data_IF_123943910657
#
_entry.id   IF_123943910657
#
_cell.length_a   1.000
_cell.length_b   1.000
_cell.length_c   1.000
_cell.angle_alpha   90.00
_cell.angle_beta   90.00
_cell.angle_gamma   90.00
#
_symmetry.space_group_name_H-M   'P 1'
#
loop_
_entity.id
_entity.type
_entity.pdbx_description
1 polymer ?
#
# COMPACT_ATOMS: atom_id res chain seq x y z
N UNK A 1 18.67 14.58 2.35
CA UNK A 1 18.36 13.63 2.74
C UNK A 1 18.50 12.89 1.30
N UNK A 2 18.89 11.47 1.61
CA UNK A 2 19.26 10.68 0.86
C UNK A 2 18.03 9.39 0.50
N UNK A 3 17.61 9.18 -0.85
CA UNK A 3 17.07 7.74 -0.97
C UNK A 3 17.78 6.69 -1.88
N UNK A 4 17.79 5.28 -1.08
CA UNK A 4 19.17 4.53 -1.85
C UNK A 4 17.84 3.56 -2.28
N UNK A 5 17.89 3.14 -3.53
CA UNK A 5 16.90 1.92 -4.16
C UNK A 5 17.51 1.01 -5.01
N UNK A 6 17.62 -0.41 -4.13
CA UNK A 6 18.05 -1.14 -4.57
C UNK A 6 17.38 -2.36 -5.48
N UNK A 7 17.31 -2.43 -6.64
CA UNK A 7 16.92 -2.95 -7.36
C UNK A 7 17.59 -4.23 -8.19
N UNK A 8 17.58 -5.86 -7.26
CA UNK A 8 17.30 -5.92 -6.40
C UNK A 8 18.20 -6.50 -5.15
N UNK A 9 17.82 -7.05 -3.59
CA UNK A 9 18.55 -7.66 -2.75
C UNK A 9 18.47 -8.43 -2.99
N UNK A 10 17.45 -9.14 -3.72
CA UNK A 10 17.39 -11.03 -3.93
C UNK A 10 18.91 -11.30 -4.73
N UNK A 11 19.28 -10.40 -5.43
CA UNK A 11 20.53 -10.80 -6.54
C UNK A 11 21.60 -10.43 -5.83
N UNK A 12 21.85 -9.84 -4.82
CA UNK A 12 22.71 -9.58 -3.74
C UNK A 12 22.42 -10.98 -2.71
N UNK A 13 21.66 -11.42 -2.27
CA UNK A 13 21.59 -12.65 -1.65
C UNK A 13 21.79 -14.19 -2.11
N UNK A 14 21.68 -14.03 -4.15
CA UNK A 14 22.09 -14.94 -4.63
C UNK A 14 23.75 -15.23 -4.72
N UNK A 15 24.03 -13.59 -4.65
CA UNK A 15 25.96 -13.51 -4.58
C UNK A 15 26.26 -13.79 -3.41
N UNK A 16 25.54 -13.54 -2.46
CA UNK A 16 26.03 -13.83 -0.62
C UNK A 16 26.10 -15.79 -1.08
N UNK A 17 25.04 -16.57 -1.78
CA UNK A 17 24.65 -17.96 -1.26
C UNK A 17 25.79 -18.69 -1.83
N UNK A 18 26.16 -18.24 -3.25
CA UNK A 18 27.51 -18.26 -4.08
C UNK A 18 28.61 -18.07 -3.79
N UNK A 19 28.69 -17.41 -3.03
CA UNK A 19 30.18 -17.27 -1.72
C UNK A 19 30.46 -17.97 -0.81
N UNK A 20 29.28 -18.17 -0.02
CA UNK A 20 29.37 -18.78 0.68
C UNK A 20 29.20 -20.53 0.40
N UNK A 21 28.80 -21.03 -0.31
CA UNK A 21 29.18 -22.26 -1.00
C UNK A 21 30.76 -22.42 -1.60
N UNK A 22 31.51 -21.87 -2.13
CA UNK A 22 32.82 -21.75 -2.91
C UNK A 22 33.66 -21.75 -1.33
N UNK A 23 33.19 -21.06 0.13
CA UNK A 23 33.86 -21.03 0.92
C UNK A 23 33.65 -22.31 1.89
N UNK A 24 32.43 -23.34 1.29
CA UNK A 24 32.55 -24.55 2.22
C UNK A 24 31.90 -24.37 3.15
N UNK A 25 31.43 -23.23 3.14
CA UNK A 25 30.76 -22.22 4.55
C UNK A 25 28.90 -23.81 4.99
N UNK A 26 28.59 -23.89 6.35
CA UNK A 26 27.44 -24.22 6.52
C UNK A 26 26.25 -23.94 5.90
N UNK A 27 25.57 -24.14 4.95
CA UNK A 27 24.45 -24.10 5.07
C UNK A 27 23.22 -23.88 5.44
N UNK A 28 22.45 -22.65 5.68
CA UNK A 28 20.87 -22.22 5.92
C UNK A 28 19.95 -23.11 4.84
N UNK A 29 18.59 -22.42 5.25
CA UNK A 29 17.63 -22.96 4.47
C UNK A 29 18.04 -22.29 3.39
N UNK A 30 17.73 -23.58 2.15
CA UNK A 30 17.47 -23.03 0.84
C UNK A 30 18.89 -23.14 0.10
N UNK A 31 20.22 -23.42 1.00
CA UNK A 31 21.40 -22.65 0.68
C UNK A 31 22.23 -21.30 0.96
N UNK A 32 21.32 -20.27 1.72
CA UNK A 32 21.52 -19.32 1.74
C UNK A 32 22.31 -19.46 3.10
N UNK A 33 23.57 -18.73 3.35
CA UNK A 33 24.18 -19.00 4.55
C UNK A 33 23.16 -18.51 5.95
N UNK A 34 23.55 -18.96 7.06
CA UNK A 34 23.03 -18.51 8.20
C UNK A 34 22.90 -17.38 8.67
N UNK A 35 23.78 -16.68 8.13
CA UNK A 35 24.42 -15.00 8.50
C UNK A 35 23.20 -14.17 7.93
N UNK A 36 22.39 -14.23 6.57
CA UNK A 36 21.63 -13.59 5.76
C UNK A 36 20.62 -12.60 6.42
N UNK A 37 20.37 -13.15 7.48
CA UNK A 37 19.07 -12.11 8.53
C UNK A 37 20.55 -10.97 8.95
N UNK A 38 20.96 -11.39 9.33
CA UNK A 38 22.08 -10.14 10.06
C UNK A 38 22.54 -9.71 8.88
N UNK A 39 22.70 -9.70 7.69
CA UNK A 39 23.33 -8.90 6.36
C UNK A 39 22.82 -7.96 5.94
N UNK A 40 21.19 -8.79 6.41
CA UNK A 40 20.10 -7.90 5.82
C UNK A 40 19.97 -6.41 6.57
N UNK A 41 19.88 -6.72 7.85
CA UNK A 41 19.95 -6.28 9.37
C UNK A 41 20.62 -5.24 9.06
N UNK A 42 22.10 -5.61 8.93
CA UNK A 42 23.35 -4.57 8.85
C UNK A 42 23.03 -3.46 7.63
N UNK A 43 22.02 -3.73 6.65
CA UNK A 43 22.15 -2.80 5.27
C UNK A 43 20.79 -2.22 5.76
N UNK A 44 19.84 -2.53 5.80
CA UNK A 44 18.77 -1.85 6.54
C UNK A 44 18.59 -0.82 7.84
N UNK A 45 19.23 -0.97 8.49
CA UNK A 45 20.06 -0.24 10.10
C UNK A 45 20.42 0.94 9.39
N UNK A 46 20.99 1.11 8.53
CA UNK A 46 21.83 2.29 7.86
C UNK A 46 21.20 3.48 7.32
N UNK A 47 19.45 2.98 7.32
CA UNK A 47 18.18 3.98 7.29
C UNK A 47 18.30 5.04 8.43
N UNK A 48 18.00 6.26 8.10
CA UNK A 48 16.89 6.89 9.32
C UNK A 48 17.59 7.87 9.08
N UNK A 49 16.89 8.82 10.54
CA UNK A 49 17.18 10.48 10.30
C UNK A 49 18.39 10.39 11.62
N UNK A 50 19.07 11.47 11.45
CA UNK A 50 20.23 11.55 12.26
C UNK A 50 20.62 13.16 12.42
N UNK A 51 21.41 13.40 13.44
CA UNK A 51 21.87 14.68 13.47
C UNK A 51 23.48 14.26 13.15
N UNK A 52 24.01 15.30 12.17
CA UNK A 52 25.21 15.51 11.60
C UNK A 52 26.37 15.53 12.33
N UNK A 53 27.25 14.79 12.13
CA UNK A 53 29.14 15.46 13.37
C UNK A 53 29.02 16.57 12.45
N UNK A 54 29.13 17.63 13.70
CA UNK A 54 29.34 19.37 12.51
C UNK A 54 28.85 20.17 14.00
N UNK A 55 29.19 21.57 13.72
CA UNK A 55 28.99 21.97 15.01
C UNK A 55 27.50 22.78 14.56
N UNK A 56 26.91 22.79 13.44
CA UNK A 56 25.83 23.43 12.96
C UNK A 56 24.32 23.27 13.12
N UNK A 57 24.97 21.73 14.10
CA UNK A 57 23.44 20.58 13.81
C UNK A 57 22.01 20.16 12.99
N UNK A 58 23.03 20.11 11.93
CA UNK A 58 22.42 19.97 10.63
C UNK A 58 22.23 18.62 10.64
N UNK A 59 20.95 18.05 10.21
CA UNK A 59 20.01 16.90 9.99
C UNK A 59 20.25 16.46 8.35
N UNK A 60 20.54 15.03 8.77
CA UNK A 60 20.56 14.13 7.14
C UNK A 60 19.22 13.12 7.73
N UNK A 61 19.11 12.62 6.67
CA UNK A 61 18.00 11.50 6.44
C UNK A 61 18.54 10.54 5.45
N UNK A 62 18.62 9.07 5.35
CA UNK A 62 19.07 8.01 4.68
C UNK A 62 17.34 6.94 4.43
N UNK A 63 17.00 7.10 3.40
CA UNK A 63 15.53 6.24 3.07
C UNK A 63 15.87 4.79 2.41
N UNK A 64 16.19 3.59 2.63
CA UNK A 64 16.60 2.17 2.00
C UNK A 64 15.07 1.88 1.16
N UNK A 65 15.03 1.55 -0.03
CA UNK A 65 13.99 1.33 -0.70
C UNK A 65 15.04 -0.32 -1.33
N UNK A 66 14.52 -1.58 -0.90
CA UNK A 66 15.11 -2.92 -1.78
C UNK A 66 13.90 -3.16 -1.94
N UNK A 67 13.84 -3.81 -3.25
CA UNK A 67 13.25 -4.83 -4.88
C UNK A 67 13.27 -6.14 -3.73
N UNK A 68 12.55 -6.67 -3.57
CA UNK A 68 12.76 -8.51 -3.34
C UNK A 68 11.83 -8.98 -4.44
N UNK A 69 12.34 -9.97 -5.30
CA UNK A 69 11.52 -10.62 -6.32
C UNK A 69 11.73 -12.29 -6.03
N UNK A 70 11.00 -12.54 -4.91
CA UNK A 70 10.62 -14.03 -4.98
C UNK A 70 10.32 -14.69 -6.01
N UNK A 71 10.88 -16.03 -5.95
CA UNK A 71 10.58 -17.23 -7.36
C UNK A 71 9.07 -17.46 -7.36
N UNK A 72 8.22 -17.10 -8.28
CA UNK A 72 7.07 -17.56 -8.57
C UNK A 72 6.23 -16.72 -7.48
N UNK A 73 6.42 -15.40 -7.15
CA UNK A 73 5.61 -14.58 -5.44
C UNK A 73 5.86 -15.20 -4.69
N UNK A 74 6.52 -16.35 -4.72
CA UNK A 74 5.93 -17.17 -3.18
C UNK A 74 7.40 -16.31 -2.01
N UNK A 75 6.25 -15.41 -1.32
CA UNK A 75 6.68 -14.57 -0.24
C UNK A 75 7.20 -15.57 1.27
N UNK A 76 6.95 -16.67 1.13
CA UNK A 76 7.75 -17.43 2.36
C UNK A 76 9.17 -17.84 1.87
N UNK A 77 9.52 -17.45 1.20
CA UNK A 77 11.25 -17.79 0.25
C UNK A 77 12.10 -17.02 1.58
N UNK A 78 13.40 -17.42 2.01
CA UNK A 78 14.27 -16.72 2.82
C UNK A 78 14.65 -15.73 2.88
N UNK A 79 14.93 -15.18 1.45
CA UNK A 79 15.35 -13.64 1.68
C UNK A 79 14.64 -13.01 2.38
N UNK A 80 12.86 -13.12 0.98
CA UNK A 80 11.98 -12.43 1.59
C UNK A 80 11.51 -12.43 3.28
N UNK A 81 11.83 -13.74 3.67
CA UNK A 81 10.70 -13.88 4.97
C UNK A 81 11.95 -12.90 5.82
N UNK A 82 13.09 -13.19 5.70
CA UNK A 82 14.31 -12.51 6.13
C UNK A 82 13.87 -11.14 6.28
N UNK A 83 13.72 -10.37 4.98
CA UNK A 83 13.66 -9.02 4.76
C UNK A 83 12.70 -8.43 5.96
N UNK A 84 11.48 -9.04 5.29
CA UNK A 84 10.02 -8.64 6.05
C UNK A 84 10.12 -8.82 7.91
N UNK A 85 11.33 -9.51 8.39
CA UNK A 85 11.22 -9.33 9.62
C UNK A 85 12.03 -7.65 9.98
N UNK A 86 12.69 -7.46 8.91
CA UNK A 86 13.83 -6.65 9.43
C UNK A 86 13.03 -5.04 9.12
N UNK A 87 11.87 -4.95 8.02
CA UNK A 87 11.47 -3.93 7.46
C UNK A 87 10.46 -3.71 8.16
N UNK A 88 10.02 -2.25 8.03
CA UNK A 88 8.84 -1.35 8.66
C UNK A 88 8.13 -1.22 7.64
N UNK A 89 7.97 -0.91 6.56
CA UNK A 89 7.50 -0.79 5.44
C UNK A 89 7.75 -2.33 4.43
N UNK A 90 5.95 -2.30 3.90
CA UNK A 90 6.00 -3.96 2.94
C UNK A 90 5.22 -2.78 1.73
N UNK A 91 5.45 -2.97 0.78
CA UNK A 91 4.90 -2.52 -0.56
C UNK A 91 4.19 -3.98 -1.18
N UNK A 92 3.18 -4.34 -1.17
CA UNK A 92 3.22 -6.07 -1.79
C UNK A 92 2.68 -5.44 -3.49
N UNK A 93 3.54 -5.75 -4.21
CA UNK A 93 3.38 -5.45 -5.69
C UNK A 93 2.27 -6.51 -6.10
N UNK A 94 1.62 -6.72 -6.96
CA UNK A 94 0.63 -7.18 -7.61
C UNK A 94 0.46 -7.07 -9.30
N UNK A 95 0.85 -8.76 -9.47
CA UNK A 95 0.69 -8.54 -10.99
C UNK A 95 -0.45 -8.68 -11.60
N UNK A 96 -1.44 -9.10 -11.01
CA UNK A 96 -3.20 -8.88 -11.54
C UNK A 96 -3.56 -7.28 -11.50
N UNK A 97 -2.78 -6.74 -10.19
CA UNK A 97 -3.25 -5.34 -10.79
C UNK A 97 -2.57 -4.46 -11.91
N UNK A 98 -0.83 -5.08 -12.26
CA UNK A 98 -0.51 -4.45 -13.66
C UNK A 98 -1.21 -5.06 -14.61
N UNK A 99 -2.34 -6.29 -14.46
CA UNK A 99 -2.27 -6.68 -15.51
C UNK A 99 -3.69 -6.09 -16.24
N UNK A 100 -4.08 -5.06 -15.18
CA UNK A 100 -5.42 -4.27 -15.18
C UNK A 100 -4.81 -3.54 -15.56
N UNK A 101 -4.11 -2.73 -15.89
CA UNK A 101 -3.23 -1.09 -16.04
C UNK A 101 -3.74 -0.16 -14.52
N UNK A 102 -3.92 -1.28 -13.46
CA UNK A 102 -4.05 -0.32 -12.59
C UNK A 102 -2.62 0.16 -11.79
N UNK A 103 -2.06 1.03 -11.86
CA UNK A 103 -0.70 1.84 -11.33
C UNK A 103 -1.05 2.86 -10.21
N UNK A 104 -0.45 3.14 -9.45
CA UNK A 104 0.78 1.75 -8.86
C UNK A 104 0.05 0.62 -8.40
N UNK A 105 0.57 -0.69 -9.18
CA UNK A 105 0.42 -2.05 -8.87
C UNK A 105 0.45 -2.67 -7.10
N UNK A 106 0.06 -1.88 -6.59
CA UNK A 106 0.35 -1.89 -4.59
C UNK A 106 -0.96 -2.49 -4.41
N UNK A 107 -0.81 -3.86 -3.99
CA UNK A 107 -1.88 -4.38 -3.29
C UNK A 107 -2.09 -3.84 -1.94
N UNK A 108 -3.22 -3.42 -1.51
CA UNK A 108 -3.67 -2.03 -0.72
C UNK A 108 -4.05 -3.12 0.80
N UNK A 109 -4.44 -4.53 0.80
CA UNK A 109 -4.68 -5.45 1.69
C UNK A 109 -3.07 -5.91 2.04
N UNK A 110 -2.57 -6.20 1.37
CA UNK A 110 -1.02 -6.90 1.62
C UNK A 110 -0.14 -5.85 2.41
N UNK A 111 0.13 -4.76 2.24
CA UNK A 111 0.81 -3.78 2.03
C UNK A 111 0.63 -3.19 3.47
N UNK A 112 1.82 -2.66 4.19
CA UNK A 112 1.73 -2.46 5.93
C UNK A 112 2.78 -1.22 5.77
N UNK A 113 2.61 0.08 6.65
CA UNK A 113 3.40 0.81 7.55
C UNK A 113 3.82 0.53 8.96
N UNK A 114 4.56 0.19 9.39
CA UNK A 114 4.47 -0.01 11.53
C UNK A 114 4.94 1.61 11.72
N UNK A 115 5.03 2.55 10.74
CA UNK A 115 5.00 4.13 11.20
C UNK A 115 4.03 4.43 11.08
N UNK A 116 2.71 4.27 10.90
CA UNK A 116 1.27 4.54 10.81
C UNK A 116 1.01 5.69 12.17
N UNK A 117 1.10 5.41 12.74
CA UNK A 117 0.75 6.05 14.02
C UNK A 117 1.31 7.31 14.15
N UNK A 118 3.16 7.20 13.86
CA UNK A 118 3.87 8.34 13.90
C UNK A 118 3.29 9.53 12.72
N UNK A 119 3.29 8.33 11.42
CA UNK A 119 2.83 9.37 10.33
C UNK A 119 1.50 9.72 10.36
N UNK A 120 0.29 9.41 11.29
CA UNK A 120 -1.10 9.49 10.76
C UNK A 120 -0.75 10.77 11.99
N UNK A 121 0.06 10.94 13.26
CA UNK A 121 -0.06 11.96 14.48
C UNK A 121 0.44 13.54 13.32
N UNK A 122 1.62 13.41 12.48
CA UNK A 122 1.68 14.66 11.61
C UNK A 122 0.76 15.01 11.06
N UNK A 123 0.28 13.81 9.74
CA UNK A 123 -0.76 14.54 9.25
C UNK A 123 -2.10 15.06 9.31
N UNK A 124 -2.13 14.20 10.65
CA UNK A 124 -3.81 15.11 11.67
C UNK A 124 -3.15 16.53 11.49
N UNK A 125 -2.19 16.98 12.39
CA UNK A 125 -1.41 18.07 12.51
C UNK A 125 -1.36 19.28 11.38
N UNK A 126 -0.63 18.20 9.72
CA UNK A 126 -0.69 19.61 9.06
C UNK A 126 -1.41 19.18 7.63
N UNK A 127 -2.45 18.67 8.09
CA UNK A 127 -3.49 18.44 6.63
C UNK A 127 -4.21 18.40 7.13
N UNK A 128 -4.97 17.34 8.19
CA UNK A 128 -6.54 18.02 8.58
C UNK A 128 -6.65 17.10 9.67
N UNK A 129 -7.86 17.29 10.82
CA UNK A 129 -7.54 16.65 12.24
C UNK A 129 -7.96 15.48 11.64
N UNK A 130 -8.87 14.89 10.74
CA UNK A 130 -10.00 13.48 10.80
C UNK A 130 -8.93 12.83 9.71
N UNK A 131 -7.65 12.74 8.97
CA UNK A 131 -7.20 12.57 8.04
C UNK A 131 -7.04 10.90 8.50
N UNK A 132 -6.67 10.27 9.46
CA UNK A 132 -6.13 9.12 10.11
C UNK A 132 -7.48 8.53 10.10
N UNK A 133 -8.77 9.02 10.68
CA UNK A 133 -9.81 8.12 10.62
C UNK A 133 -10.12 8.06 8.81
N UNK A 134 -10.23 8.89 8.11
CA UNK A 134 -10.71 8.78 6.88
C UNK A 134 -9.84 7.76 6.08
N UNK A 135 -8.53 7.70 6.32
CA UNK A 135 -7.97 6.88 5.97
C UNK A 135 -8.13 5.01 6.69
N UNK A 136 -8.44 5.57 7.68
CA UNK A 136 -8.97 3.95 8.17
C UNK A 136 -10.16 3.52 8.13
N UNK A 137 -11.47 4.35 7.82
CA UNK A 137 -12.68 3.65 7.18
C UNK A 137 -12.51 3.28 5.32
N UNK A 138 -11.48 4.01 4.82
CA UNK A 138 -11.22 3.74 3.55
C UNK A 138 -10.68 2.23 3.29
N UNK A 139 -9.24 2.08 4.57
CA UNK A 139 -9.17 0.68 4.65
C UNK A 139 -10.12 -0.49 5.03
N UNK A 140 -10.84 -0.12 5.72
CA UNK A 140 -11.93 -1.11 6.68
C UNK A 140 -12.83 -1.35 5.08
N UNK A 141 -12.84 -0.53 4.42
CA UNK A 141 -13.99 -0.41 3.44
C UNK A 141 -13.33 -1.58 2.20
N UNK A 142 -12.53 -1.43 1.62
CA UNK A 142 -11.37 -2.21 0.70
C UNK A 142 -11.47 -3.38 1.17
N UNK A 143 -11.24 -3.87 2.79
CA UNK A 143 -11.35 -5.00 3.85
C UNK A 143 -12.61 -5.94 3.52
N UNK A 144 -13.80 -4.88 3.44
CA UNK A 144 -14.88 -5.72 3.26
C UNK A 144 -15.42 -5.63 2.28
N UNK A 145 -15.08 -5.15 1.34
CA UNK A 145 -14.99 -5.63 -0.41
C UNK A 145 -14.30 -6.50 -0.83
N UNK A 146 -13.13 -7.47 -0.27
CA UNK A 146 -12.62 -8.45 -0.56
C UNK A 146 -13.74 -9.68 -0.15
N UNK A 147 -13.94 -9.40 1.25
CA UNK A 147 -15.19 -10.58 1.28
C UNK A 147 -16.14 -10.40 0.66
N UNK A 148 -16.80 -9.41 0.52
CA UNK A 148 -17.99 -9.37 -0.54
C UNK A 148 -18.08 -10.00 -2.26
N UNK A 149 -16.72 -9.65 -2.81
CA UNK A 149 -16.43 -9.92 -3.37
C UNK A 149 -16.14 -11.69 -3.73
N UNK A 150 -15.94 -12.42 -2.38
CA UNK A 150 -15.80 -14.25 -2.83
C UNK A 150 -17.06 -13.86 -2.53
N UNK A 151 -17.93 -13.78 -2.00
CA UNK A 151 -20.01 -14.10 -2.08
C UNK A 151 -20.36 -13.54 -3.85
N UNK A 152 -19.82 -12.55 -4.15
CA UNK A 152 -19.94 -12.32 -5.39
C UNK A 152 -20.13 -13.20 -6.97
N UNK A 153 -18.34 -13.91 -6.34
CA UNK A 153 -17.54 -14.94 -7.31
C UNK A 153 -18.43 -15.61 -7.22
N UNK A 154 -19.44 -16.59 -5.94
CA UNK A 154 -19.98 -17.78 -5.82
C UNK A 154 -21.06 -18.23 -6.09
N UNK A 155 -22.26 -16.71 -6.00
CA UNK A 155 -23.65 -16.83 -5.77
C UNK A 155 -24.14 -15.49 -6.96
N UNK A 156 -22.82 -14.68 -7.03
CA UNK A 156 -23.53 -13.41 -7.89
C UNK A 156 -23.78 -12.69 -7.38
N UNK A 157 -23.81 -11.11 -8.20
CA UNK A 157 -24.22 -9.66 -7.29
C UNK A 157 -25.84 -9.85 -6.60
N UNK A 158 -26.11 -10.22 -7.39
CA UNK A 158 -28.47 -10.16 -7.09
C UNK A 158 -28.66 -11.01 -5.53
N UNK A 159 -27.22 -11.44 -4.95
CA UNK A 159 -27.61 -11.85 -3.54
C UNK A 159 -27.19 -10.88 -3.01
N UNK A 160 -26.80 -10.35 -2.59
CA UNK A 160 -26.06 -8.91 -1.84
C UNK A 160 -27.46 -8.26 -1.78
N UNK A 161 -27.45 -7.56 -0.69
CA UNK A 161 -27.80 -6.27 -0.26
C UNK A 161 -27.49 -4.88 -0.50
N UNK A 162 -29.01 -4.26 -1.02
CA UNK A 162 -28.37 -2.68 -1.77
C UNK A 162 -26.84 -1.88 -1.05
N UNK A 163 -27.52 -1.91 1.04
CA UNK A 163 -26.24 -2.04 1.06
C UNK A 163 -24.97 -2.35 1.06
N UNK A 164 -24.56 -3.40 1.18
CA UNK A 164 -23.74 -4.22 0.52
C UNK A 164 -23.41 -4.50 -1.10
N UNK A 165 -24.00 -3.81 -1.75
CA UNK A 165 -23.67 -3.58 -3.48
C UNK A 165 -23.08 -1.78 -3.21
N UNK A 166 -23.59 -1.16 -2.54
CA UNK A 166 -23.25 0.38 -2.38
C UNK A 166 -21.88 0.13 -2.25
N UNK A 167 -21.43 -1.11 -1.22
CA UNK A 167 -19.91 -0.38 -0.09
C UNK A 167 -19.41 -1.28 -1.89
N UNK A 168 -19.61 -1.81 -2.30
CA UNK A 168 -19.13 -2.42 -3.65
C UNK A 168 -18.47 -1.55 -4.65
N UNK A 169 -19.56 -0.88 -4.77
CA UNK A 169 -19.55 0.42 -5.66
C UNK A 169 -18.81 1.65 -5.43
N UNK A 170 -18.72 2.54 -3.84
CA UNK A 170 -17.69 2.81 -3.57
C UNK A 170 -16.23 2.76 -3.15
N UNK A 171 -16.12 1.15 -3.07
CA UNK A 171 -14.68 0.34 -2.97
C UNK A 171 -13.87 0.33 -4.55
N UNK A 172 -14.75 0.79 -5.28
CA UNK A 172 -14.41 0.91 -6.37
C UNK A 172 -14.16 2.01 -7.06
N UNK A 173 -14.95 3.29 -6.85
CA UNK A 173 -14.59 4.22 -6.54
C UNK A 173 -12.98 4.62 -6.02
N UNK A 174 -12.81 4.13 -4.71
CA UNK A 174 -11.31 4.23 -4.07
C UNK A 174 -10.08 3.76 -4.49
N UNK A 175 -10.66 2.60 -5.31
CA UNK A 175 -9.73 1.67 -6.28
C UNK A 175 -9.24 2.60 -7.82
N UNK A 176 -10.07 2.89 -7.93
CA UNK A 176 -10.26 3.01 -9.58
C UNK A 176 -9.97 5.10 -9.70
N UNK A 177 -10.57 5.85 -8.73
CA UNK A 177 -10.39 7.20 -8.94
C UNK A 177 -9.86 8.15 -7.91
N UNK A 178 -9.11 6.95 -6.66
CA UNK A 178 -8.36 7.75 -5.50
C UNK A 178 -7.06 7.01 -5.67
N UNK A 179 -6.74 5.50 -5.48
CA UNK A 179 -5.72 4.67 -5.64
C UNK A 179 -4.73 4.58 -6.41
N UNK A 180 -5.39 4.47 -8.23
CA UNK A 180 -4.67 4.58 -9.46
C UNK A 180 -4.44 6.29 -9.90
N UNK A 181 -3.10 6.06 -10.12
CA UNK A 181 -2.63 7.11 -10.58
C UNK A 181 -2.03 7.01 -11.70
N UNK A 182 -2.64 8.45 -12.57
CA UNK A 182 -1.52 8.36 -13.65
C UNK A 182 0.10 9.41 -13.83
N UNK A 183 1.01 8.16 -14.17
CA UNK A 183 2.60 8.62 -13.28
C UNK A 183 2.99 9.84 -14.81
N UNK A 184 1.91 10.06 -15.86
CA UNK A 184 2.59 10.46 -17.27
C UNK A 184 1.32 11.74 -17.11
N UNK A 185 0.67 11.66 -16.13
CA UNK A 185 -0.24 13.67 -16.37
C UNK A 185 0.38 14.58 -15.30
N UNK A 186 0.20 15.85 -15.39
CA UNK A 186 1.25 16.39 -15.11
C UNK A 186 0.71 16.79 -13.23
N UNK A 187 -0.57 17.31 -13.34
CA UNK A 187 -1.36 17.22 -11.69
C UNK A 187 -1.39 15.75 -11.41
N UNK A 188 -1.54 14.27 -11.58
CA UNK A 188 -1.20 13.03 -11.10
C UNK A 188 -0.51 12.85 -10.55
N UNK A 189 0.65 13.13 -11.60
CA UNK A 189 2.10 12.41 -11.10
C UNK A 189 2.48 13.47 -9.55
N UNK A 190 2.13 14.19 -9.71
CA UNK A 190 3.03 15.33 -7.70
C UNK A 190 1.33 15.47 -7.12
N UNK A 191 0.58 14.97 -6.61
CA UNK A 191 -0.70 14.67 -6.18
C UNK A 191 -0.34 15.56 -4.70
N UNK A 192 -0.96 16.93 -4.23
CA UNK A 192 -0.41 16.96 -3.07
C UNK A 192 -1.03 16.33 -1.79
N UNK A 193 -0.82 16.09 -0.80
CA UNK A 193 -1.73 15.99 0.57
C UNK A 193 -3.18 16.42 1.08
N UNK A 194 -3.02 17.58 0.41
CA UNK A 194 -4.64 18.85 0.58
C UNK A 194 -5.43 18.21 -0.57
N UNK A 195 -4.71 18.10 -2.03
CA UNK A 195 -5.86 16.76 -3.17
C UNK A 195 -5.79 15.34 -2.59
N UNK A 196 -4.87 14.75 -1.94
CA UNK A 196 -5.30 13.27 -1.99
C UNK A 196 -6.33 13.24 -0.24
N UNK A 197 -6.14 14.08 0.73
CA UNK A 197 -7.27 14.31 1.22
C UNK A 197 -8.75 14.98 1.23
N UNK A 198 -8.73 15.95 0.26
CA UNK A 198 -10.09 16.14 -0.35
C UNK A 198 -11.06 14.93 -1.44
N UNK A 199 -10.05 14.51 -1.86
CA UNK A 199 -10.48 13.23 -2.78
C UNK A 199 -10.90 12.14 -1.97
N UNK A 200 -10.31 11.63 -1.01
CA UNK A 200 -11.09 11.05 -0.42
C UNK A 200 -12.07 11.01 0.44
N UNK A 201 -11.99 12.07 1.26
CA UNK A 201 -13.33 12.59 1.93
C UNK A 201 -14.62 12.86 0.56
N UNK A 202 -14.14 13.67 -0.34
CA UNK A 202 -15.49 13.30 -1.11
C UNK A 202 -15.87 11.92 -1.43
N UNK A 203 -15.46 11.04 -1.67
CA UNK A 203 -15.70 9.81 -1.98
C UNK A 203 -16.34 8.96 -0.55
N UNK A 204 -15.65 8.85 0.46
CA UNK A 204 -16.45 8.55 1.63
C UNK A 204 -17.97 9.64 2.43
N UNK A 205 -17.80 11.08 1.81
CA UNK A 205 -18.94 11.95 1.81
C UNK A 205 -20.14 11.31 1.44
N UNK A 206 -19.97 10.41 0.10
CA UNK A 206 -20.60 10.06 -1.44
C UNK A 206 -21.39 9.07 -0.59
N UNK A 207 -20.53 7.76 0.09
CA UNK A 207 -20.84 6.49 0.60
C UNK A 207 -22.07 7.08 2.01
N UNK A 208 -21.38 8.06 2.07
CA UNK A 208 -22.12 8.25 3.93
C UNK A 208 -23.70 8.95 3.70
N UNK A 209 -23.94 9.70 2.73
CA UNK A 209 -24.96 10.19 2.38
C UNK A 209 -25.70 9.44 0.92
N UNK A 210 -25.07 8.53 0.53
CA UNK A 210 -26.23 7.37 -0.24
C UNK A 210 -26.35 6.53 1.05
N UNK A 211 -26.05 6.07 1.56
CA UNK A 211 -26.13 4.91 3.12
C UNK A 211 -27.78 5.85 3.66
N UNK A 212 -27.40 6.97 3.62
CA UNK A 212 -28.36 7.71 4.32
C UNK A 212 -29.82 7.65 3.40
N UNK A 213 -29.53 8.09 2.01
CA UNK A 213 -30.72 7.95 1.12
C UNK A 213 -30.70 6.35 1.03
N UNK A 214 -30.73 5.38 0.63
CA UNK A 214 -30.67 4.34 1.17
C UNK A 214 -31.57 3.17 2.47
N UNK A 215 -31.27 4.81 3.50
CA UNK A 215 -32.64 4.33 4.71
C UNK A 215 -33.16 5.13 4.78
N UNK A 216 -33.53 5.90 3.88
CA UNK A 216 -34.68 6.86 3.78
C UNK A 216 -35.62 6.81 2.48
N UNK A 217 -35.36 5.16 1.98
CA UNK A 217 -35.87 3.94 0.96
C UNK A 217 -35.77 4.79 -0.18
N UNK A 218 -35.19 5.21 -0.77
CA UNK A 218 -34.43 5.64 -2.14
C UNK A 218 -33.86 4.19 -2.67
N UNK A 219 -34.00 3.89 -4.04
CA UNK A 219 -33.73 2.59 -4.52
C UNK A 219 -32.14 2.69 -4.40
N UNK A 220 -30.83 1.91 -4.81
CA UNK A 220 -29.16 1.93 -5.02
C UNK A 220 -29.31 2.55 -6.38
N UNK A 221 -30.50 1.83 -7.35
CA UNK A 221 -30.15 2.44 -9.15
C UNK A 221 -30.09 4.07 -9.27
N UNK A 222 -31.07 4.35 -8.27
CA UNK A 222 -31.64 5.90 -8.55
C UNK A 222 -30.13 6.62 -8.01
N UNK A 223 -29.53 6.30 -6.86
CA UNK A 223 -28.29 7.13 -6.69
C UNK A 223 -27.19 6.83 -6.99
N UNK A 224 -26.80 5.69 -7.76
CA UNK A 224 -25.91 5.48 -8.64
C UNK A 224 -26.16 5.98 -10.22
N UNK A 225 -27.18 6.29 -10.72
CA UNK A 225 -27.05 7.49 -11.77
C UNK A 225 -27.10 8.77 -11.67
N UNK A 226 -26.82 9.50 -10.23
CA UNK A 226 -26.18 10.75 -9.87
C UNK A 226 -25.28 11.10 -10.88
N UNK A 227 -24.76 12.17 -11.22
CA UNK A 227 -24.38 12.72 -12.28
C UNK A 227 -22.77 13.52 -11.03
N UNK A 228 -23.13 13.66 -10.05
CA UNK A 228 -21.82 13.76 -9.27
C UNK A 228 -20.87 12.80 -8.99
N UNK A 229 -21.25 11.20 -9.22
CA UNK A 229 -20.06 10.33 -9.63
C UNK A 229 -19.64 10.21 -10.20
N UNK A 230 -19.79 10.46 -11.41
CA UNK A 230 -18.88 11.55 -12.89
C UNK A 230 -17.95 12.55 -12.36
N UNK A 231 -18.60 13.42 -11.56
CA UNK A 231 -17.05 14.42 -11.14
C UNK A 231 -16.69 14.07 -9.79
N UNK A 232 -17.33 13.39 -9.31
CA UNK A 232 -15.83 12.83 -8.12
C UNK A 232 -14.78 11.96 -9.30
N UNK A 233 -15.15 11.27 -10.27
CA UNK A 233 -14.63 10.33 -10.68
C UNK A 233 -12.93 11.18 -11.66
N UNK A 234 -13.89 12.45 -12.42
CA UNK A 234 -12.91 13.30 -12.94
C UNK A 234 -11.79 14.59 -11.88
#
# INVERSE_FOLDING_TARGET
SVSIMADSTSRWAEALREMSGRLEEMPGDEGYPAYLGSRLSDYYERAGKVVCLGKDGRQGAVTAIGAVSPPGGDLSEPVTQSTLRIVKVFWGLDAQLAYKRHFPAINWINSYSLYSDTVDGYLNKTVAEDWSVLRQEAMTLLQEESGLQEIVSLVGIDALSEKDRLKLEVAKSVREDYLQQNGFHEIDTYTSLDKQYKMLKLVLLFRKEAERALDAGVYLDKILELEVRDKIAR
#
